data_IF_979115888734
#
_entry.id   IF_979115888734
#
_cell.length_a   1.000
_cell.length_b   1.000
_cell.length_c   1.000
_cell.angle_alpha   90.00
_cell.angle_beta   90.00
_cell.angle_gamma   90.00
#
_symmetry.space_group_name_H-M   'P 1'
#
loop_
_entity.id
_entity.type
_entity.pdbx_description
1 polymer ?
#
# COMPACT_ATOMS: atom_id res chain seq x y z
N UNK A 1 -25.28 -0.97 -18.94
CA UNK A 1 -24.54 -0.53 -17.78
C UNK A 1 -24.83 1.21 -18.13
N UNK A 2 -25.39 1.89 -17.04
CA UNK A 2 -26.17 3.17 -17.63
C UNK A 2 -25.14 4.16 -17.20
N UNK A 3 -24.48 4.72 -17.66
CA UNK A 3 -23.50 6.08 -18.40
C UNK A 3 -23.27 7.21 -16.37
N UNK A 4 -25.10 6.97 -16.29
CA UNK A 4 -25.44 7.64 -15.17
C UNK A 4 -24.95 7.32 -13.39
N UNK A 5 -24.91 6.07 -13.53
CA UNK A 5 -24.50 5.11 -12.40
C UNK A 5 -22.99 5.64 -12.04
N UNK A 6 -22.21 5.53 -12.81
CA UNK A 6 -20.47 5.88 -12.90
C UNK A 6 -20.62 6.90 -11.77
N UNK A 7 -21.82 8.29 -12.30
CA UNK A 7 -21.63 9.72 -11.48
C UNK A 7 -22.13 9.33 -10.29
N UNK A 8 -22.82 9.24 -10.39
CA UNK A 8 -23.46 8.90 -8.44
C UNK A 8 -22.36 8.23 -7.85
N UNK A 9 -21.49 7.12 -8.17
CA UNK A 9 -20.41 6.66 -7.42
C UNK A 9 -19.38 7.50 -7.44
N UNK A 10 -19.20 8.54 -8.68
CA UNK A 10 -18.08 9.18 -7.89
C UNK A 10 -18.63 10.64 -7.45
N UNK A 11 -19.94 11.39 -7.20
CA UNK A 11 -21.14 12.19 -6.56
C UNK A 11 -20.85 11.91 -5.17
N UNK A 12 -20.65 10.47 -4.41
CA UNK A 12 -21.01 9.79 -3.07
C UNK A 12 -20.09 10.55 -2.09
N UNK A 13 -20.17 11.40 -1.46
CA UNK A 13 -19.49 12.23 -0.55
C UNK A 13 -18.66 10.92 0.60
N UNK A 14 -17.33 11.04 0.64
CA UNK A 14 -16.67 10.21 1.12
C UNK A 14 -16.77 10.66 2.72
N UNK A 15 -17.31 10.10 3.61
CA UNK A 15 -17.00 10.16 5.24
C UNK A 15 -15.78 10.20 5.75
N UNK A 16 -14.86 9.78 5.34
CA UNK A 16 -13.48 9.83 5.87
C UNK A 16 -12.94 11.12 6.15
N UNK A 17 -12.45 11.84 7.55
CA UNK A 17 -11.75 13.15 7.36
C UNK A 17 -10.17 12.56 6.90
N UNK A 18 -9.45 13.95 6.81
CA UNK A 18 -8.04 14.08 6.17
C UNK A 18 -7.36 14.38 7.57
N UNK A 19 -6.48 13.70 7.63
CA UNK A 19 -5.52 13.95 8.50
C UNK A 19 -3.91 14.65 8.64
N UNK A 20 -3.36 14.65 9.29
CA UNK A 20 -1.41 14.60 8.95
C UNK A 20 -1.30 13.12 9.20
N UNK A 21 -0.52 13.06 8.08
CA UNK A 21 -0.18 11.22 7.43
C UNK A 21 1.68 11.36 7.57
N UNK A 22 1.93 10.36 8.12
CA UNK A 22 3.50 9.95 7.85
C UNK A 22 3.72 10.50 5.80
N UNK A 23 2.83 9.90 5.16
CA UNK A 23 3.37 10.84 3.82
C UNK A 23 3.93 9.87 2.87
N UNK A 24 4.75 8.51 4.06
CA UNK A 24 5.84 7.96 3.21
C UNK A 24 6.08 6.64 3.86
N UNK A 25 4.70 6.37 4.67
CA UNK A 25 4.82 4.86 5.12
C UNK A 25 5.32 3.64 4.86
N UNK A 26 6.33 3.15 5.31
CA UNK A 26 7.25 1.86 5.00
C UNK A 26 7.54 1.07 5.97
N UNK A 27 8.20 -0.26 5.72
CA UNK A 27 8.73 -1.03 6.99
C UNK A 27 9.98 -0.57 7.37
N UNK A 28 11.11 0.66 6.19
CA UNK A 28 11.91 1.18 6.48
C UNK A 28 11.73 2.31 7.48
N UNK A 29 10.51 2.33 7.35
CA UNK A 29 10.61 3.90 8.80
C UNK A 29 10.06 3.05 10.12
N UNK A 30 10.31 1.55 10.44
CA UNK A 30 9.37 1.52 11.79
C UNK A 30 10.83 0.60 11.70
N UNK A 31 10.86 0.81 12.96
CA UNK A 31 12.17 0.55 14.34
C UNK A 31 11.58 -0.07 15.18
N UNK A 32 12.11 -1.71 15.46
CA UNK A 32 11.30 -2.68 16.27
C UNK A 32 12.67 -2.42 17.89
N UNK A 33 12.35 -1.85 18.70
CA UNK A 33 12.95 -1.69 19.99
C UNK A 33 13.16 -2.66 21.09
N UNK A 34 12.64 -4.03 20.39
CA UNK A 34 12.84 -5.56 21.20
C UNK A 34 11.36 -5.12 22.07
N UNK A 35 10.81 -4.61 22.34
CA UNK A 35 9.28 -4.42 23.23
C UNK A 35 8.15 -3.59 22.14
N UNK A 36 8.51 -2.80 21.93
CA UNK A 36 7.79 -1.88 21.08
C UNK A 36 7.97 -1.53 19.65
N UNK A 37 7.91 -0.59 18.86
CA UNK A 37 7.53 0.12 17.58
C UNK A 37 7.96 1.44 17.39
N UNK A 38 8.70 2.41 16.92
CA UNK A 38 8.87 3.32 17.10
C UNK A 38 9.25 3.84 15.89
N UNK A 39 8.06 4.54 15.13
CA UNK A 39 8.17 5.30 13.72
C UNK A 39 9.11 6.64 13.59
N UNK A 40 9.77 6.59 12.09
CA UNK A 40 10.87 7.63 12.15
C UNK A 40 10.35 8.19 10.74
N UNK A 41 10.91 8.86 10.45
CA UNK A 41 10.94 9.71 8.78
C UNK A 41 9.99 10.91 8.45
N UNK A 42 9.03 11.23 9.58
CA UNK A 42 7.93 12.42 9.05
C UNK A 42 8.37 13.07 8.00
N UNK A 43 9.08 12.96 7.18
CA UNK A 43 9.59 14.38 6.12
C UNK A 43 8.17 14.31 5.43
N UNK A 44 7.83 12.67 4.88
CA UNK A 44 7.22 12.35 3.49
C UNK A 44 7.44 12.36 2.35
N UNK A 45 6.36 11.74 1.23
CA UNK A 45 7.59 11.34 -0.45
C UNK A 45 8.36 12.70 -0.35
N UNK A 46 9.71 12.22 -0.70
CA UNK A 46 11.32 13.08 -1.14
C UNK A 46 10.33 13.76 -2.46
N UNK A 47 9.98 12.61 -3.74
CA UNK A 47 9.19 13.58 -4.77
C UNK A 47 8.28 14.77 -4.68
N UNK A 48 7.58 14.74 -4.00
CA UNK A 48 6.69 16.01 -3.71
C UNK A 48 7.50 17.24 -2.80
N UNK A 49 6.55 18.26 -3.22
CA UNK A 49 7.20 19.97 -2.69
C UNK A 49 6.75 19.97 -1.58
N UNK A 50 7.50 20.70 -0.05
CA UNK A 50 7.35 21.23 0.84
C UNK A 50 5.41 21.37 0.95
N UNK A 51 4.96 22.11 0.38
CA UNK A 51 4.06 22.77 0.43
C UNK A 51 2.73 21.32 0.68
N UNK A 52 2.99 20.20 -0.47
CA UNK A 52 2.28 19.09 -0.54
C UNK A 52 2.25 18.31 0.41
N UNK A 53 4.05 17.78 0.97
CA UNK A 53 4.35 17.16 1.79
C UNK A 53 3.53 17.28 3.10
N UNK A 54 3.10 18.20 3.73
CA UNK A 54 2.03 19.01 4.62
C UNK A 54 0.60 19.27 4.87
N UNK A 55 0.32 18.59 3.35
CA UNK A 55 -1.24 18.39 3.47
C UNK A 55 -1.87 17.58 3.93
N UNK A 56 -2.79 17.82 4.49
CA UNK A 56 -4.11 16.39 5.70
C UNK A 56 -4.53 15.76 4.37
N UNK A 57 -4.52 14.58 4.65
CA UNK A 57 -4.65 13.28 3.58
C UNK A 57 -5.44 12.37 4.38
N UNK A 58 -5.97 11.00 3.76
CA UNK A 58 -6.77 10.18 4.29
C UNK A 58 -5.41 9.35 4.59
N UNK A 59 -5.65 8.69 5.92
CA UNK A 59 -4.69 7.58 6.80
C UNK A 59 -4.36 6.60 5.98
N UNK A 60 -5.78 5.92 5.11
CA UNK A 60 -5.61 4.93 4.20
C UNK A 60 -4.73 5.13 3.20
N UNK A 61 -3.48 6.36 2.85
CA UNK A 61 -2.34 6.29 2.06
C UNK A 61 -0.88 5.81 2.79
N UNK A 62 -1.49 5.84 4.06
CA UNK A 62 0.10 4.90 5.00
C UNK A 62 -0.39 4.04 4.73
N UNK A 63 -1.46 3.43 5.44
CA UNK A 63 -1.53 2.23 5.12
C UNK A 63 -1.48 1.39 3.82
N UNK A 64 -1.83 1.88 2.07
CA UNK A 64 -1.32 1.67 1.52
C UNK A 64 0.23 1.51 1.39
N UNK A 65 1.01 2.27 1.67
CA UNK A 65 2.47 2.39 2.13
C UNK A 65 3.32 1.24 2.44
N UNK A 66 2.10 0.89 3.45
CA UNK A 66 2.67 -0.21 4.03
C UNK A 66 2.24 -1.10 3.32
N UNK A 67 0.91 -1.90 3.13
CA UNK A 67 0.81 -2.73 1.82
C UNK A 67 1.73 -2.73 0.66
N UNK A 68 2.14 -1.88 0.07
CA UNK A 68 2.70 -2.20 -0.71
C UNK A 68 4.58 -2.53 -0.25
N UNK A 69 4.64 -2.44 1.11
CA UNK A 69 6.26 -2.37 1.69
C UNK A 69 6.05 -3.78 1.91
N UNK A 70 5.17 -4.64 2.40
CA UNK A 70 5.02 -6.35 2.53
C UNK A 70 5.19 -7.14 1.28
N UNK A 71 4.16 -6.15 0.17
CA UNK A 71 4.62 -6.84 -1.45
C UNK A 71 5.94 -7.21 -1.73
N UNK A 72 6.71 -5.54 -1.49
CA UNK A 72 8.23 -6.16 -1.89
C UNK A 72 8.94 -6.77 -1.13
N UNK A 73 8.59 -6.96 0.31
CA UNK A 73 9.38 -7.77 1.36
C UNK A 73 9.37 -8.85 1.12
N UNK A 74 8.44 -9.89 0.50
CA UNK A 74 7.99 -10.73 0.17
C UNK A 74 8.62 -11.23 -1.02
N UNK A 75 8.66 -10.77 -2.12
CA UNK A 75 8.91 -10.53 -3.20
C UNK A 75 10.70 -10.59 -3.60
N UNK A 76 11.14 -9.82 -3.63
CA UNK A 76 12.61 -9.02 -2.98
C UNK A 76 13.57 -10.35 -2.32
N UNK A 77 12.74 -11.30 -1.45
CA UNK A 77 13.61 -12.29 -0.99
C UNK A 77 13.97 -13.21 -2.23
N UNK A 78 12.86 -13.66 -2.95
CA UNK A 78 13.18 -14.51 -4.33
C UNK A 78 14.09 -13.83 -5.42
N UNK A 79 13.65 -12.45 -5.59
CA UNK A 79 14.39 -11.79 -6.84
C UNK A 79 15.60 -11.95 -6.38
N UNK A 80 16.21 -11.91 -5.49
CA UNK A 80 17.83 -11.50 -4.72
C UNK A 80 18.38 -12.75 -4.11
N UNK A 81 17.74 -13.44 -4.19
CA UNK A 81 18.36 -14.89 -3.63
C UNK A 81 19.04 -15.93 -4.67
N UNK A 82 20.48 -15.39 -5.40
CA UNK A 82 20.95 -16.21 -6.40
C UNK A 82 21.18 -17.92 -6.12
N UNK A 83 21.02 -18.28 -5.42
CA UNK A 83 20.81 -19.42 -5.02
C UNK A 83 19.16 -20.44 -5.55
N UNK A 84 18.87 -19.91 -5.95
CA UNK A 84 17.26 -20.59 -6.38
C UNK A 84 17.09 -20.07 -7.71
N UNK A 85 16.94 -21.49 -8.29
CA UNK A 85 16.82 -21.64 -9.90
C UNK A 85 15.06 -20.95 -10.33
N UNK A 86 15.10 -20.97 -11.74
CA UNK A 86 13.96 -20.15 -12.22
C UNK A 86 12.65 -21.30 -11.63
N UNK A 87 12.56 -22.52 -11.88
CA UNK A 87 11.26 -23.30 -11.04
C UNK A 87 11.47 -23.46 -9.44
N UNK A 88 12.33 -23.07 -8.74
CA UNK A 88 12.29 -23.18 -7.30
C UNK A 88 11.21 -21.50 -7.13
N UNK A 89 11.76 -20.36 -8.06
CA UNK A 89 11.30 -19.47 -7.69
C UNK A 89 9.78 -19.33 -7.62
N UNK A 90 9.85 -19.94 -9.21
CA UNK A 90 8.15 -20.12 -9.47
C UNK A 90 6.95 -20.81 -8.66
N UNK A 91 7.67 -21.92 -7.77
CA UNK A 91 7.23 -22.76 -6.92
C UNK A 91 7.25 -21.86 -5.84
N UNK A 92 8.16 -21.39 -5.48
CA UNK A 92 8.19 -19.86 -4.08
C UNK A 92 6.72 -19.26 -4.11
N UNK A 93 6.38 -18.67 -5.37
CA UNK A 93 5.73 -17.22 -5.63
C UNK A 93 4.17 -17.57 -4.47
N UNK A 94 3.87 -18.95 -4.69
CA UNK A 94 2.31 -19.17 -3.99
C UNK A 94 2.82 -19.23 -2.58
N UNK A 95 4.42 -18.98 -2.41
CA UNK A 95 3.98 -19.10 -0.45
C UNK A 95 4.24 -17.17 -0.18
N UNK A 96 4.75 -16.70 -1.10
CA UNK A 96 5.13 -15.20 -1.00
C UNK A 96 3.73 -14.66 -1.14
N UNK A 97 2.65 -14.96 -2.08
CA UNK A 97 1.45 -14.36 -2.27
C UNK A 97 0.62 -14.34 -0.95
N UNK A 98 1.02 -16.35 -0.48
CA UNK A 98 0.31 -16.03 0.67
C UNK A 98 0.54 -15.31 2.09
N UNK A 99 2.31 -15.48 2.04
CA UNK A 99 3.30 -14.75 3.19
C UNK A 99 2.36 -13.23 3.05
N UNK A 100 2.28 -12.43 2.26
CA UNK A 100 1.72 -10.49 1.90
C UNK A 100 0.04 -11.05 2.11
N UNK A 101 -0.42 -11.69 1.56
CA UNK A 101 -2.03 -12.18 2.17
C UNK A 101 -2.53 -12.08 3.50
N UNK A 102 -1.40 -12.71 3.96
CA UNK A 102 -1.75 -13.03 5.84
C UNK A 102 -1.23 -12.15 6.42
N UNK A 103 -0.56 -10.97 5.70
CA UNK A 103 0.46 -10.48 6.64
C UNK A 103 -0.11 -9.05 6.14
N UNK A 104 -0.76 -8.94 5.36
CA UNK A 104 -1.72 -7.33 5.13
C UNK A 104 -2.89 -7.37 5.60
N UNK A 105 -3.46 -8.66 5.62
CA UNK A 105 -4.71 -9.06 6.41
C UNK A 105 -4.35 -8.78 8.13
N UNK A 106 -3.44 -9.17 8.91
CA UNK A 106 -3.53 -9.18 9.90
C UNK A 106 -3.02 -7.76 10.44
N UNK A 107 -2.13 -7.12 9.59
CA UNK A 107 -1.93 -5.58 9.98
C UNK A 107 -3.46 -4.85 9.22
N UNK A 108 -4.46 -4.60 8.53
CA UNK A 108 -4.93 -4.14 8.08
C UNK A 108 -6.39 -4.16 9.32
N UNK A 109 -6.43 -5.39 9.39
CA UNK A 109 -7.56 -5.91 10.56
C UNK A 109 -7.57 -5.56 11.60
N UNK A 110 -5.62 -5.45 12.23
CA UNK A 110 -5.26 -4.81 13.51
C UNK A 110 -5.77 -3.21 13.82
N UNK A 111 -4.93 -2.80 12.46
CA UNK A 111 -4.95 -1.33 12.49
C UNK A 111 -6.68 -0.69 12.68
N UNK A 112 -7.71 -1.30 11.62
CA UNK A 112 -9.63 -1.19 11.57
C UNK A 112 -9.63 -1.18 13.28
N UNK A 113 -9.21 -2.29 13.82
CA UNK A 113 -9.69 -2.64 14.89
C UNK A 113 -9.44 -1.93 16.38
N UNK A 114 -8.10 -1.32 16.35
CA UNK A 114 -7.39 0.03 17.24
C UNK A 114 -7.77 1.47 17.08
N UNK A 115 -8.69 1.55 15.63
CA UNK A 115 -9.14 2.97 15.21
C UNK A 115 -10.43 3.25 15.40
N UNK A 116 -11.15 1.62 15.60
CA UNK A 116 -12.65 1.61 15.51
C UNK A 116 -13.00 2.94 14.34
N UNK A 117 -14.53 3.47 15.35
CA UNK A 117 -15.07 4.46 14.34
C UNK A 117 -14.40 5.91 14.30
N UNK A 118 -12.74 6.20 13.88
CA UNK A 118 -12.32 6.93 14.18
C UNK A 118 -12.83 7.81 12.89
N UNK A 119 -12.91 9.14 12.95
CA UNK A 119 -14.14 10.19 12.08
C UNK A 119 -12.80 9.99 10.93
N UNK A 120 -11.48 9.85 10.82
CA UNK A 120 -10.82 9.45 9.55
C UNK A 120 -10.61 8.31 9.01
N UNK A 121 -11.45 7.66 9.51
CA UNK A 121 -11.85 6.34 8.85
C UNK A 121 -13.27 6.17 7.55
N UNK A 122 -13.09 5.47 6.91
CA UNK A 122 -14.62 5.65 6.35
C UNK A 122 -15.46 4.60 6.77
N UNK A 123 -16.83 5.36 6.81
CA UNK A 123 -18.14 4.25 7.42
C UNK A 123 -18.41 3.30 7.53
N UNK A 124 -18.62 2.99 5.80
CA UNK A 124 -18.87 2.14 5.35
C UNK A 124 -17.80 0.93 4.83
N UNK A 125 -17.84 -0.56 4.95
CA UNK A 125 -17.14 -0.94 4.54
C UNK A 125 -16.91 -1.35 2.79
N UNK A 126 -17.41 -0.56 1.93
CA UNK A 126 -17.44 -0.92 0.22
C UNK A 126 -17.00 0.95 -0.06
N UNK A 127 -17.07 1.96 0.61
CA UNK A 127 -15.84 2.92 0.71
C UNK A 127 -15.00 2.64 1.07
N UNK A 128 -14.29 2.09 2.30
CA UNK A 128 -13.08 1.34 3.11
C UNK A 128 -12.44 1.15 1.99
N UNK A 129 -12.78 0.10 0.98
CA UNK A 129 -12.50 -0.80 0.68
C UNK A 129 -12.26 -0.16 -1.31
N UNK A 130 -12.93 0.61 -1.66
CA UNK A 130 -12.62 1.32 -2.80
C UNK A 130 -11.66 2.43 -2.82
N UNK A 131 -11.88 3.02 -1.53
CA UNK A 131 -10.16 4.28 -0.90
C UNK A 131 -9.21 3.75 -0.88
N UNK A 132 -9.00 2.27 -0.52
CA UNK A 132 -7.96 1.50 -0.02
C UNK A 132 -7.10 1.02 -1.33
N UNK A 133 -7.86 0.29 -2.25
CA UNK A 133 -7.79 0.10 -3.54
C UNK A 133 -6.83 0.89 -4.69
N UNK A 134 -8.15 2.32 -4.24
CA UNK A 134 -7.56 4.06 -4.98
C UNK A 134 -5.91 4.15 -4.53
N UNK A 135 -5.81 3.79 -3.34
CA UNK A 135 -4.74 4.50 -2.72
C UNK A 135 -3.51 3.23 -2.87
N UNK A 136 -3.88 2.11 -2.67
CA UNK A 136 -2.60 0.99 -3.26
C UNK A 136 -2.16 1.16 -4.84
N UNK A 137 -3.66 1.03 -5.35
CA UNK A 137 -2.93 1.47 -6.85
C UNK A 137 -2.30 2.78 -7.46
N UNK A 138 -3.01 3.67 -6.35
CA UNK A 138 -1.99 5.33 -6.30
C UNK A 138 -0.22 4.76 -6.52
N UNK A 139 -0.19 3.99 -5.30
CA UNK A 139 1.20 3.61 -4.73
C UNK A 139 1.99 3.08 -5.57
N UNK A 140 1.43 1.79 -6.40
CA UNK A 140 1.90 0.78 -7.04
C UNK A 140 2.38 1.81 -9.02
N UNK A 141 1.14 2.59 -8.84
CA UNK A 141 1.60 3.22 -10.45
C UNK A 141 3.05 4.17 -10.17
N UNK A 142 2.89 4.61 -9.07
CA UNK A 142 4.25 5.72 -8.67
C UNK A 142 5.44 5.21 -8.68
N UNK A 143 5.76 3.55 -7.89
CA UNK A 143 6.56 2.95 -8.17
C UNK A 143 6.69 2.33 -9.09
N UNK A 144 5.48 2.15 -10.38
CA UNK A 144 6.72 1.70 -12.06
C UNK A 144 6.90 2.97 -12.21
N UNK A 145 6.61 3.86 -12.52
CA UNK A 145 7.78 5.18 -12.77
C UNK A 145 8.95 5.41 -12.12
N UNK A 146 9.32 5.33 -10.84
CA UNK A 146 9.97 5.27 -9.77
C UNK A 146 10.98 4.05 -10.07
N UNK A 147 10.48 2.93 -10.20
CA UNK A 147 11.03 2.02 -10.90
C UNK A 147 12.11 1.64 -12.45
N UNK A 148 11.45 1.96 -12.91
CA UNK A 148 11.45 2.66 -14.52
C UNK A 148 13.07 3.29 -14.38
N UNK A 149 12.81 4.39 -13.44
CA UNK A 149 14.33 5.49 -13.87
C UNK A 149 15.58 5.29 -12.68
N UNK A 150 15.19 3.85 -11.90
CA UNK A 150 16.64 3.66 -10.82
C UNK A 150 16.32 2.49 -10.95
N UNK A 151 15.89 1.40 -10.85
CA UNK A 151 15.98 0.11 -10.99
C UNK A 151 15.09 -0.76 -11.93
N UNK A 152 15.20 -0.46 -13.25
CA UNK A 152 14.43 -0.92 -14.40
C UNK A 152 14.05 -2.32 -14.00
N UNK A 153 15.01 -3.42 -13.65
CA UNK A 153 15.09 -4.62 -13.39
C UNK A 153 13.81 -5.05 -12.50
N UNK A 154 13.32 -4.09 -11.64
CA UNK A 154 12.73 -4.25 -10.25
C UNK A 154 11.50 -3.74 -10.90
N UNK A 155 10.90 -3.04 -12.00
CA UNK A 155 9.34 -3.04 -12.65
C UNK A 155 8.30 -3.82 -12.71
N UNK A 156 8.66 -5.36 -12.80
CA UNK A 156 7.67 -6.28 -12.57
C UNK A 156 7.15 -6.44 -11.25
N UNK A 157 8.01 -5.97 -10.58
CA UNK A 157 7.66 -6.46 -9.01
C UNK A 157 5.84 -5.38 -8.72
N UNK A 158 5.76 -3.98 -8.58
CA UNK A 158 4.80 -3.14 -9.11
C UNK A 158 3.96 -2.99 -10.31
N UNK A 159 3.93 -3.79 -11.30
CA UNK A 159 3.54 -4.09 -12.48
C UNK A 159 2.73 -5.63 -11.97
N UNK A 160 3.23 -6.45 -11.47
CA UNK A 160 2.50 -7.78 -10.51
C UNK A 160 1.65 -7.44 -9.80
N UNK A 161 1.92 -6.57 -8.52
CA UNK A 161 0.76 -5.96 -7.85
C UNK A 161 -0.77 -4.99 -8.57
N UNK A 162 -0.41 -4.62 -9.72
CA UNK A 162 -1.42 -3.68 -10.13
C UNK A 162 -2.50 -4.68 -11.38
N UNK A 163 -1.99 -5.83 -11.79
CA UNK A 163 -2.03 -6.87 -12.37
C UNK A 163 -3.60 -7.88 -11.28
N UNK A 164 -2.65 -8.42 -10.13
CA UNK A 164 -3.58 -8.69 -8.79
C UNK A 164 -4.61 -8.00 -8.55
N UNK A 165 -4.40 -6.80 -8.20
CA UNK A 165 -5.58 -5.70 -7.69
C UNK A 165 -6.72 -5.49 -9.22
N UNK A 166 -6.41 -5.68 -9.94
CA UNK A 166 -7.22 -5.55 -11.80
C UNK A 166 -8.01 -6.43 -11.47
N UNK A 167 -7.66 -7.86 -11.42
CA UNK A 167 -7.79 -8.93 -11.55
C UNK A 167 -8.83 -9.62 -10.49
N UNK A 168 -9.49 -8.71 -9.85
CA UNK A 168 -10.22 -9.04 -8.56
C UNK A 168 -11.63 -8.32 -8.48
#
# INVERSE_FOLDING_TARGET
MNTFSILEDVLKKISAMKIRIHGDYHLGQVLFTGNDFVIIDFEGEPARSISERRLKRSALRDIAGMVRSFHYAAYTALMTNKTLSPENIQSLKIWADLWYQVTTGVFINTYLNIVNEAPFMPKEKDELKMMLDAYILEKAIYEVAYELNNRPEWVSMPIHAITQLIAD
#
